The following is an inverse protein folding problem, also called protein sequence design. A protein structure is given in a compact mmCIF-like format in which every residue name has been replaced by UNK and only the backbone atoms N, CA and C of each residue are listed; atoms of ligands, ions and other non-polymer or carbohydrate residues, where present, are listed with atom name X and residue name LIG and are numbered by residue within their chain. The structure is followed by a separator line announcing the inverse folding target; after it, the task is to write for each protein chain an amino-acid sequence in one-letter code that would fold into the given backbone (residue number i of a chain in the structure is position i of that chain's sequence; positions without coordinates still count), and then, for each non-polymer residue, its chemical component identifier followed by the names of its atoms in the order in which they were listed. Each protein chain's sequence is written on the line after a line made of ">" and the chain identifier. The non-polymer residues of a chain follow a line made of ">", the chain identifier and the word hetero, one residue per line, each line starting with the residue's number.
data_IF_808432127121
#
_entry.id   IF_808432127121
#
_cell.length_a   1.000
_cell.length_b   1.000
_cell.length_c   1.000
_cell.angle_alpha   90.00
_cell.angle_beta   90.00
_cell.angle_gamma   90.00
#
_symmetry.space_group_name_H-M   'P 1'
#
loop_
_entity.id
_entity.type
_entity.pdbx_description
1 polymer ?
#
# COMPACT_ATOMS: atom_id res chain seq x y z
N UNK A 1 -20.88 -1.38 2.44
CA UNK A 1 -20.21 -1.18 0.75
C UNK A 1 -18.77 -0.97 1.61
N UNK A 2 -17.91 -0.49 2.56
CA UNK A 2 -17.00 -1.06 3.01
C UNK A 2 -15.79 -1.79 3.05
N UNK A 3 -16.82 -3.56 3.09
CA UNK A 3 -16.15 -4.51 2.65
C UNK A 3 -15.70 -4.78 1.24
N UNK A 4 -17.05 -4.54 0.24
CA UNK A 4 -16.87 -4.01 -1.33
C UNK A 4 -15.47 -3.72 -1.08
N UNK A 5 -15.36 -2.96 -0.99
CA UNK A 5 -14.09 -1.58 -1.54
C UNK A 5 -12.68 -2.25 -1.07
N UNK A 6 -12.64 -2.48 0.33
CA UNK A 6 -11.30 -3.18 1.18
C UNK A 6 -11.64 -4.37 0.13
N UNK A 7 -11.93 -5.67 -0.28
CA UNK A 7 -11.92 -6.63 -0.79
C UNK A 7 -11.67 -6.24 -2.21
N UNK A 8 -12.58 -5.16 -2.66
CA UNK A 8 -11.83 -5.36 -4.60
C UNK A 8 -10.65 -5.06 -4.33
N UNK A 9 -10.16 -3.94 -3.16
CA UNK A 9 -8.68 -2.96 -3.07
C UNK A 9 -7.22 -4.25 -2.85
N UNK A 10 -8.25 -5.45 -1.80
CA UNK A 10 -7.21 -6.00 -1.92
C UNK A 10 -7.25 -7.21 -3.01
N UNK A 11 -7.56 -7.82 -3.66
CA UNK A 11 -7.41 -8.47 -4.25
C UNK A 11 -6.84 -7.99 -5.71
N UNK A 12 -6.69 -6.04 -5.87
CA UNK A 12 -6.40 -5.86 -6.75
C UNK A 12 -5.21 -5.81 -6.41
N UNK A 13 -4.63 -5.48 -5.67
CA UNK A 13 -2.78 -4.91 -5.08
C UNK A 13 -2.47 -6.33 -5.15
N UNK A 14 -2.69 -7.58 -5.31
CA UNK A 14 -2.52 -9.06 -5.48
C UNK A 14 -2.36 -9.23 -6.20
N UNK A 15 -3.30 -9.25 -7.19
CA UNK A 15 -3.49 -9.52 -8.70
C UNK A 15 -1.73 -8.37 -9.36
N UNK A 16 -2.13 -7.45 -9.11
CA UNK A 16 -1.08 -6.62 -9.38
C UNK A 16 0.37 -6.74 -8.86
N UNK A 17 0.53 -7.61 -7.54
CA UNK A 17 1.91 -7.86 -7.62
C UNK A 17 2.27 -9.15 -7.96
N UNK A 18 1.40 -10.42 -8.01
CA UNK A 18 2.03 -11.08 -9.20
C UNK A 18 2.03 -10.86 -10.89
N UNK A 19 1.26 -9.81 -11.48
CA UNK A 19 1.63 -9.36 -12.50
C UNK A 19 3.72 -8.28 -12.91
N UNK A 20 3.33 -7.80 -11.49
CA UNK A 20 5.02 -6.94 -11.94
C UNK A 20 5.76 -8.08 -11.12
N UNK A 21 5.60 -9.11 -10.19
CA UNK A 21 6.77 -10.00 -9.91
C UNK A 21 7.42 -10.67 -11.25
N UNK A 22 8.94 -10.51 -10.61
CA UNK A 22 9.69 -11.68 -12.51
C UNK A 22 9.94 -12.99 -11.64
N UNK A 23 10.35 -13.83 -12.22
CA UNK A 23 9.99 -15.33 -11.69
C UNK A 23 11.55 -15.65 -11.59
N UNK A 24 12.69 -14.81 -11.68
CA UNK A 24 13.56 -15.17 -10.64
C UNK A 24 13.82 -14.28 -10.02
N UNK A 25 13.45 -13.37 -8.86
CA UNK A 25 13.27 -12.96 -7.96
C UNK A 25 11.68 -12.78 -7.44
N UNK A 26 11.24 -13.92 -7.33
CA UNK A 26 9.46 -13.50 -6.38
C UNK A 26 10.13 -13.60 -5.37
N UNK A 27 10.59 -14.52 -4.66
CA UNK A 27 10.74 -14.21 -2.92
C UNK A 27 10.93 -13.02 -2.35
N UNK A 28 11.76 -12.19 -3.68
CA UNK A 28 12.16 -10.93 -2.90
C UNK A 28 11.00 -9.56 -2.82
N UNK A 29 10.42 -9.77 -4.19
CA UNK A 29 9.32 -8.77 -4.03
C UNK A 29 7.73 -9.17 -3.16
N UNK A 30 7.86 -10.69 -2.88
CA UNK A 30 7.27 -10.77 -2.05
C UNK A 30 7.21 -10.69 -0.65
N UNK A 31 8.53 -10.56 -0.50
CA UNK A 31 8.80 -10.39 1.41
C UNK A 31 8.96 -8.75 1.34
N UNK A 32 9.40 -8.13 0.15
CA UNK A 32 9.03 -6.60 0.03
C UNK A 32 7.72 -5.98 0.62
N UNK A 33 6.84 -6.93 0.16
CA UNK A 33 5.56 -6.67 -0.30
C UNK A 33 5.04 -6.86 1.35
N UNK A 34 5.37 -8.03 2.14
CA UNK A 34 5.06 -8.38 3.14
C UNK A 34 5.59 -7.63 4.60
N UNK A 35 6.67 -7.17 4.02
CA UNK A 35 7.32 -5.89 4.81
C UNK A 35 6.82 -5.04 5.13
N UNK A 36 6.36 -4.44 4.03
CA UNK A 36 5.80 -2.93 3.50
C UNK A 36 3.95 -3.01 4.08
N UNK A 37 3.59 -3.56 3.76
CA UNK A 37 2.43 -4.28 5.13
C UNK A 37 2.34 -4.10 6.00
N UNK A 38 3.30 -4.77 6.82
CA UNK A 38 3.49 -5.15 8.21
C UNK A 38 4.01 -3.56 8.83
N UNK A 39 4.97 -2.52 7.88
CA UNK A 39 5.07 -1.32 8.59
C UNK A 39 3.73 -0.56 8.56
N UNK A 40 2.95 -0.98 7.25
CA UNK A 40 1.53 0.15 7.62
C UNK A 40 0.45 0.07 8.46
N UNK A 41 0.68 -1.36 8.90
CA UNK A 41 0.00 -2.11 10.08
C UNK A 41 0.48 -1.93 11.25
N UNK A 42 1.67 -0.89 11.13
CA UNK A 42 1.99 -0.84 12.68
C UNK A 42 1.92 0.98 12.79
N UNK A 43 2.36 1.37 12.21
CA UNK A 43 2.29 2.97 11.76
C UNK A 43 0.98 3.26 12.05
N UNK A 44 0.05 2.89 11.09
CA UNK A 44 -1.24 3.46 11.46
C UNK A 44 -1.96 3.83 12.69
N UNK A 45 -1.82 2.86 12.87
CA UNK A 45 -2.46 2.72 15.05
C UNK A 45 -1.79 3.80 15.44
N UNK A 46 -0.49 3.59 15.29
CA UNK A 46 0.58 4.24 15.92
C UNK A 46 0.36 5.87 15.76
N UNK A 47 0.32 6.24 14.83
CA UNK A 47 -0.09 7.47 14.18
C UNK A 47 -1.06 8.33 14.70
N UNK A 48 -2.09 7.23 14.46
CA UNK A 48 -3.66 7.35 15.36
C UNK A 48 -3.97 7.77 16.77
N UNK A 49 -3.27 6.77 17.42
CA UNK A 49 -3.08 6.75 18.67
C UNK A 49 -1.96 8.03 19.33
N UNK A 50 -1.11 8.35 18.81
CA UNK A 50 -0.49 9.61 19.00
C UNK A 50 -1.59 10.78 18.76
N UNK A 51 -2.35 11.03 17.62
CA UNK A 51 -2.68 12.25 17.86
C UNK A 51 -4.31 12.43 18.22
N UNK A 52 -5.15 11.10 18.81
CA UNK A 52 -5.90 11.31 19.78
C UNK A 52 -5.50 11.60 21.17
N UNK A 53 -4.46 11.29 21.53
CA UNK A 53 -3.53 11.05 22.78
C UNK A 53 -2.80 12.66 23.06
N UNK A 54 -2.87 13.55 21.37
CA UNK A 54 -2.24 15.12 21.76
C UNK A 54 -3.95 16.06 21.72
N UNK A 55 -4.79 15.36 20.91
CA UNK A 55 -5.80 16.51 20.75
C UNK A 55 -7.14 16.11 21.62
N UNK A 56 -7.04 14.96 22.25
CA UNK A 56 -8.04 14.44 22.73
C UNK A 56 -9.60 14.11 22.16
N UNK A 57 -9.48 14.12 20.85
CA UNK A 57 -10.50 14.23 19.93
C UNK A 57 -10.16 13.21 19.70
N UNK A 58 -11.36 12.42 19.15
CA UNK A 58 -11.89 10.67 18.30
C UNK A 58 -11.56 11.57 16.69
N UNK A 59 -12.24 12.45 16.23
CA UNK A 59 -12.49 13.47 15.28
C UNK A 59 -10.84 13.69 14.30
N UNK A 60 -9.88 13.72 14.89
CA UNK A 60 -8.61 14.48 14.50
C UNK A 60 -8.04 13.32 14.52
N UNK A 61 -8.37 12.31 15.14
CA UNK A 61 -7.60 10.83 14.66
C UNK A 61 -8.24 10.31 13.25
N UNK A 62 -9.84 10.51 13.12
CA UNK A 62 -10.07 10.18 12.02
C UNK A 62 -9.67 10.58 10.93
N UNK A 63 -9.19 12.20 11.02
CA UNK A 63 -9.00 13.22 9.79
C UNK A 63 -7.45 12.56 9.35
N UNK A 64 -6.99 11.93 10.15
CA UNK A 64 -5.54 11.30 9.80
C UNK A 64 -5.63 9.82 9.05
N UNK A 65 -6.32 9.64 9.14
CA UNK A 65 -6.53 7.92 8.92
C UNK A 65 -6.96 8.45 7.06
N UNK A 66 -8.08 9.76 7.15
CA UNK A 66 -8.02 10.36 5.77
C UNK A 66 -6.92 10.67 5.12
N UNK A 67 -6.56 11.50 5.69
CA UNK A 67 -4.76 11.90 5.22
C UNK A 67 -3.66 10.73 4.25
N UNK A 68 -3.96 9.75 5.53
CA UNK A 68 -2.92 8.88 4.90
C UNK A 68 -3.61 7.87 3.41
N UNK A 69 -5.34 7.96 3.53
CA UNK A 69 -5.74 7.47 1.63
C UNK A 69 -5.35 8.44 1.10
N UNK A 70 -5.27 9.53 1.34
CA UNK A 70 -5.52 10.88 0.23
C UNK A 70 -3.36 10.54 -0.24
N UNK A 71 -2.92 10.47 0.82
CA UNK A 71 -1.29 10.35 0.47
C UNK A 71 -1.24 9.14 -0.32
N UNK A 72 -1.84 8.07 -0.08
CA UNK A 72 -1.81 7.02 -0.52
C UNK A 72 -1.90 6.88 -2.31
N UNK A 73 -3.23 7.07 -2.32
CA UNK A 73 -3.72 7.55 -3.38
C UNK A 73 -3.06 8.12 -4.65
N UNK A 74 -2.78 9.34 -3.57
CA UNK A 74 -1.65 10.27 -4.23
C UNK A 74 -0.64 9.58 -5.70
N UNK A 75 0.22 8.47 -4.16
CA UNK A 75 0.90 7.59 -5.03
C UNK A 75 0.53 6.89 -6.29
N UNK A 76 -0.74 6.02 -5.56
CA UNK A 76 -0.98 5.17 -6.42
C UNK A 76 -1.16 5.79 -7.80
N UNK A 77 -1.80 7.28 -8.23
CA UNK A 77 -1.82 7.94 -9.28
C UNK A 77 -0.21 8.29 -10.12
N UNK A 78 0.88 8.10 -9.15
CA UNK A 78 2.32 8.76 -9.89
C UNK A 78 2.62 7.10 -10.66
N UNK A 79 1.95 5.92 -10.02
CA UNK A 79 2.50 4.50 -10.47
C UNK A 79 2.04 4.44 -12.27
N UNK A 80 2.94 4.38 -12.89
CA UNK A 80 2.98 4.22 -14.36
C UNK A 80 2.94 3.19 -14.62
N UNK A 81 1.72 1.55 -15.05
CA UNK A 81 1.74 0.66 -14.89
C UNK A 81 2.21 0.30 -16.25
N UNK A 82 2.51 0.56 -17.54
CA UNK A 82 3.78 0.44 -18.72
C UNK A 82 4.78 0.67 -18.46
N UNK A 83 5.13 1.30 -17.51
CA UNK A 83 7.01 0.84 -17.01
C UNK A 83 7.07 -0.60 -16.84
N UNK A 84 6.47 -0.67 -15.46
CA UNK A 84 5.98 -2.05 -14.79
C UNK A 84 6.39 -3.05 -15.63
N UNK A 85 5.47 -3.28 -16.87
CA UNK A 85 5.60 -4.30 -17.45
C UNK A 85 6.88 -3.87 -18.80
N UNK A 86 7.72 -3.37 -19.04
CA UNK A 86 8.75 -2.74 -19.61
C UNK A 86 9.97 -3.32 -19.02
N UNK A 87 9.71 -3.40 -17.91
CA UNK A 87 10.61 -4.37 -16.89
C UNK A 87 10.97 -5.33 -16.69
N UNK A 88 9.53 -5.87 -16.65
CA UNK A 88 9.81 -7.15 -16.46
C UNK A 88 10.35 -8.01 -18.23
N UNK A 89 10.65 -7.39 -19.13
CA UNK A 89 11.18 -8.14 -19.96
C UNK A 89 12.48 -7.34 -20.39
N UNK A 90 13.31 -6.81 -19.37
CA UNK A 90 14.46 -7.04 -19.90
C UNK A 90 15.25 -7.93 -19.37
N UNK A 91 16.17 -8.89 -19.81
CA UNK A 91 17.13 -9.91 -19.48
C UNK A 91 18.38 -9.13 -18.65
N UNK A 92 17.88 -9.65 -17.74
CA UNK A 92 19.01 -9.34 -15.95
C UNK A 92 20.90 -9.88 -17.20
N UNK A 93 20.92 -8.54 -17.48
CA UNK A 93 23.18 -9.15 -18.23
C UNK A 93 23.61 -9.66 -16.89
#
# INVERSE_FOLDING_TARGET
>A
LAGMVMGGSQAASRSLQGLFTPDANSAEFFGFFAVSGKFASVFGPLIYGILIAMTGSVQSGILSVLLFFIIGMAILLTVNEKKGFEEKQKPVL
#
